data_IF_674208752502
#
_entry.id   IF_674208752502
#
_cell.length_a   1.000
_cell.length_b   1.000
_cell.length_c   1.000
_cell.angle_alpha   90.00
_cell.angle_beta   90.00
_cell.angle_gamma   90.00
#
_symmetry.space_group_name_H-M   'P 1'
#
loop_
_entity.id
_entity.type
_entity.pdbx_description
1 polymer ?
#
# COMPACT_ATOMS: atom_id res chain seq x y z
N UNK A 1 4.14 -53.74 -8.36
CA UNK A 1 3.24 -52.42 -8.43
C UNK A 1 3.36 -52.01 -7.08
N UNK A 2 3.92 -51.12 -6.60
CA UNK A 2 3.69 -50.63 -5.41
C UNK A 2 3.71 -49.05 -5.53
N UNK A 3 2.94 -48.30 -6.82
CA UNK A 3 3.14 -46.68 -6.73
C UNK A 3 2.79 -45.63 -5.11
N UNK A 4 3.76 -45.30 -4.85
CA UNK A 4 3.56 -43.90 -4.47
C UNK A 4 1.93 -43.35 -3.32
N UNK A 5 2.38 -43.82 -2.22
CA UNK A 5 2.08 -43.21 -1.02
C UNK A 5 3.27 -42.34 -0.20
N UNK A 6 3.73 -41.06 -0.98
CA UNK A 6 4.35 -39.99 -0.32
C UNK A 6 3.02 -39.59 0.38
N UNK A 7 3.08 -39.74 1.28
CA UNK A 7 2.54 -38.82 2.76
C UNK A 7 2.97 -37.53 3.07
N UNK A 8 2.01 -36.26 2.39
CA UNK A 8 2.37 -35.02 2.53
C UNK A 8 1.72 -34.52 3.54
N UNK A 9 1.32 -35.13 4.60
CA UNK A 9 0.94 -34.72 5.71
C UNK A 9 1.65 -34.20 6.50
N UNK A 10 1.96 -33.00 6.08
CA UNK A 10 2.71 -31.89 6.39
C UNK A 10 1.88 -31.14 7.07
N UNK A 11 1.10 -30.97 8.29
CA UNK A 11 0.50 -29.99 9.47
C UNK A 11 1.15 -28.49 9.48
N UNK A 12 0.52 -27.53 8.19
CA UNK A 12 0.73 -26.06 7.88
C UNK A 12 0.30 -25.95 9.07
N UNK A 13 0.68 -25.00 9.87
CA UNK A 13 0.54 -24.61 11.16
C UNK A 13 0.70 -23.25 10.74
N UNK A 14 -0.99 -22.10 10.50
CA UNK A 14 -0.30 -20.83 10.34
C UNK A 14 -0.18 -20.07 11.07
N UNK A 15 1.35 -19.85 11.90
CA UNK A 15 2.28 -18.75 12.23
C UNK A 15 1.94 -17.58 11.80
N UNK A 16 0.81 -16.65 12.39
CA UNK A 16 0.96 -15.10 12.20
C UNK A 16 1.76 -14.61 12.81
N UNK A 17 3.10 -14.08 12.64
CA UNK A 17 3.80 -13.11 13.42
C UNK A 17 3.18 -11.70 13.41
N UNK A 18 3.09 -11.47 14.68
CA UNK A 18 2.55 -9.83 14.82
C UNK A 18 3.74 -8.73 14.15
N UNK A 19 2.76 -8.14 13.66
CA UNK A 19 3.66 -6.58 13.33
C UNK A 19 4.05 -5.57 14.80
N UNK A 20 5.01 -5.12 15.22
CA UNK A 20 5.47 -3.66 16.09
C UNK A 20 3.96 -2.84 15.91
N UNK A 21 3.40 -3.18 16.73
CA UNK A 21 2.46 -1.37 17.11
C UNK A 21 2.67 -0.30 17.94
N UNK A 22 2.31 0.51 18.22
CA UNK A 22 2.41 1.98 18.81
C UNK A 22 0.86 1.89 19.01
N UNK A 23 0.87 2.30 20.39
CA UNK A 23 -1.00 3.15 20.58
C UNK A 23 -1.12 4.56 20.25
N UNK A 24 -1.39 5.29 19.19
CA UNK A 24 -1.99 6.66 19.16
C UNK A 24 -3.58 6.73 19.45
N UNK A 25 -3.37 8.07 20.74
CA UNK A 25 -4.83 8.44 20.71
C UNK A 25 -5.22 9.77 20.33
N UNK A 26 -6.15 9.86 19.78
CA UNK A 26 -6.79 11.13 18.99
C UNK A 26 -8.15 10.89 19.35
N UNK A 27 -8.55 12.84 19.65
CA UNK A 27 -9.69 13.30 19.78
C UNK A 27 -10.92 13.21 18.89
N UNK A 28 -11.78 12.50 18.53
CA UNK A 28 -12.65 12.78 17.39
C UNK A 28 -13.93 13.24 17.94
N UNK A 29 -14.57 14.17 16.71
CA UNK A 29 -15.69 14.98 16.98
C UNK A 29 -17.12 13.88 17.52
N UNK A 30 -17.69 13.59 18.07
CA UNK A 30 -18.63 12.52 18.19
C UNK A 30 -19.94 12.00 17.20
N UNK A 31 -20.11 13.39 16.43
CA UNK A 31 -21.12 13.14 15.28
C UNK A 31 -20.36 12.27 14.12
N UNK A 32 -18.59 12.61 14.10
CA UNK A 32 -17.85 11.53 13.48
C UNK A 32 -17.82 10.57 13.60
N UNK A 33 -17.61 9.95 15.29
CA UNK A 33 -17.63 8.83 15.68
C UNK A 33 -18.99 8.03 15.25
N UNK A 34 -20.24 8.72 15.50
CA UNK A 34 -21.45 8.01 15.46
C UNK A 34 -21.62 7.63 13.76
N UNK A 35 -20.72 8.46 12.68
CA UNK A 35 -21.28 8.45 11.27
C UNK A 35 -19.86 7.41 11.43
N UNK A 36 -18.81 7.02 11.52
CA UNK A 36 -17.87 5.80 11.28
C UNK A 36 -18.67 4.80 12.14
N UNK A 37 -19.59 4.34 13.26
CA UNK A 37 -19.97 3.17 13.67
C UNK A 37 -21.25 2.55 12.99
N UNK A 38 -21.91 3.75 11.88
CA UNK A 38 -23.03 3.22 11.11
C UNK A 38 -22.00 2.64 10.16
N UNK A 39 -21.18 3.45 9.49
CA UNK A 39 -20.67 2.75 8.29
C UNK A 39 -20.00 1.34 8.76
N UNK A 40 -19.13 1.19 10.04
CA UNK A 40 -18.93 -0.07 10.39
C UNK A 40 -19.78 -1.05 10.40
N UNK A 41 -21.54 -0.59 10.93
CA UNK A 41 -22.14 -1.82 10.83
C UNK A 41 -23.18 -1.63 9.36
N UNK A 42 -22.70 -0.68 8.34
CA UNK A 42 -23.15 -1.28 7.36
C UNK A 42 -22.42 -1.60 6.05
N UNK A 43 -20.68 -2.19 6.75
CA UNK A 43 -19.80 -3.04 6.61
C UNK A 43 -19.64 -4.26 6.97
N UNK A 44 -20.66 -4.64 8.05
CA UNK A 44 -20.48 -5.93 8.93
C UNK A 44 -18.96 -5.96 9.31
N UNK A 45 -18.54 -4.86 9.97
CA UNK A 45 -17.19 -5.16 10.56
C UNK A 45 -16.92 -4.32 11.99
N UNK A 46 -16.18 -4.54 12.89
CA UNK A 46 -15.98 -3.97 13.94
C UNK A 46 -15.44 -2.18 13.56
N UNK A 47 -15.92 -1.60 14.94
CA UNK A 47 -15.43 -0.07 14.39
C UNK A 47 -13.74 -0.20 14.35
N UNK A 48 -12.95 -1.06 15.03
CA UNK A 48 -11.47 -1.04 15.15
C UNK A 48 -10.71 -1.05 13.33
N UNK A 49 -11.57 -2.25 12.91
CA UNK A 49 -11.58 -3.08 11.44
C UNK A 49 -11.91 -1.58 10.65
N UNK A 50 -12.72 -1.25 10.75
CA UNK A 50 -13.29 0.16 9.88
C UNK A 50 -12.29 1.08 9.85
N UNK A 51 -11.75 1.82 11.27
CA UNK A 51 -10.81 2.73 11.28
C UNK A 51 -9.35 1.96 11.11
N UNK A 52 -8.45 1.11 11.02
CA UNK A 52 -7.47 0.22 10.15
C UNK A 52 -7.55 0.09 8.69
N UNK A 53 -8.74 0.09 8.64
CA UNK A 53 -8.90 -0.18 7.09
C UNK A 53 -8.99 1.53 6.31
N UNK A 54 -9.50 2.16 6.88
CA UNK A 54 -9.53 3.56 6.21
C UNK A 54 -7.87 4.13 6.21
N UNK A 55 -7.45 4.07 7.37
CA UNK A 55 -6.33 4.48 7.76
C UNK A 55 -4.98 4.08 6.90
N UNK A 56 -4.85 2.75 6.57
CA UNK A 56 -4.53 1.89 5.94
C UNK A 56 -4.76 2.43 3.69
N UNK A 57 -5.90 2.39 3.56
CA UNK A 57 -6.42 2.13 2.14
C UNK A 57 -5.86 3.70 1.88
N UNK A 58 -5.98 4.79 2.37
CA UNK A 58 -6.00 6.24 1.89
C UNK A 58 -4.49 6.47 2.26
N UNK A 59 -3.48 6.14 3.42
CA UNK A 59 -1.68 6.04 3.35
C UNK A 59 -1.37 5.28 2.20
N UNK A 60 -1.70 4.11 2.38
CA UNK A 60 -1.60 3.05 0.74
C UNK A 60 -1.17 3.94 -0.42
N UNK A 61 -2.64 4.52 -0.73
CA UNK A 61 -2.44 5.61 -1.89
C UNK A 61 -1.41 7.10 -2.03
N UNK A 62 -1.24 7.14 -0.93
CA UNK A 62 -0.83 8.43 -0.79
C UNK A 62 0.71 8.04 -0.90
N UNK A 63 1.36 7.03 -0.08
CA UNK A 63 2.78 6.46 0.05
C UNK A 63 2.87 5.91 -1.70
N UNK A 64 2.05 5.44 -2.11
CA UNK A 64 2.48 5.08 -3.60
C UNK A 64 2.62 6.13 -4.77
N UNK A 65 1.87 7.25 -4.36
CA UNK A 65 2.04 8.58 -5.10
C UNK A 65 3.41 9.44 -4.97
N UNK A 66 3.66 9.27 -3.59
CA UNK A 66 5.09 9.75 -3.13
C UNK A 66 6.26 9.10 -3.95
N UNK A 67 6.06 7.65 -3.66
CA UNK A 67 7.10 6.70 -4.52
C UNK A 67 6.88 6.67 -5.70
N UNK A 68 5.99 6.78 -6.95
CA UNK A 68 6.13 7.11 -7.94
C UNK A 68 6.56 8.57 -8.40
N UNK A 69 6.49 9.32 -7.57
CA UNK A 69 7.09 11.19 -7.55
C UNK A 69 8.91 10.98 -7.53
N UNK A 70 9.18 10.31 -6.54
CA UNK A 70 10.44 9.87 -5.80
C UNK A 70 11.55 9.08 -7.46
N UNK A 71 10.81 8.20 -7.62
CA UNK A 71 11.41 7.41 -8.78
C UNK A 71 11.54 8.20 -10.01
N UNK A 72 10.48 8.87 -10.06
CA UNK A 72 10.68 9.91 -11.13
C UNK A 72 12.01 10.99 -11.07
N UNK A 73 11.75 11.89 -9.92
CA UNK A 73 12.70 12.50 -9.78
C UNK A 73 14.66 11.95 -9.80
N UNK A 74 14.57 10.77 -9.39
CA UNK A 74 15.47 9.53 -9.50
C UNK A 74 15.85 9.59 -10.75
N UNK A 75 14.73 8.91 -11.73
CA UNK A 75 15.25 8.69 -13.02
C UNK A 75 15.89 10.21 -13.60
N UNK A 76 14.63 11.50 -13.30
CA UNK A 76 15.19 12.89 -14.14
C UNK A 76 16.96 12.91 -13.65
N UNK A 77 17.34 13.00 -12.82
CA UNK A 77 18.96 12.61 -12.12
C UNK A 77 19.61 11.94 -12.49
N UNK A 78 19.44 10.70 -12.92
CA UNK A 78 20.40 9.56 -14.17
C UNK A 78 20.39 9.94 -15.27
N UNK A 79 19.11 10.53 -15.89
CA UNK A 79 19.13 10.81 -17.52
C UNK A 79 20.54 12.17 -17.46
N UNK A 80 19.93 13.11 -16.32
CA UNK A 80 20.85 14.35 -16.55
C UNK A 80 22.43 14.03 -16.39
N UNK A 81 23.14 13.03 -15.42
CA UNK A 81 24.19 12.59 -16.18
C UNK A 81 24.76 12.04 -17.27
N UNK A 82 23.84 11.03 -17.91
CA UNK A 82 24.28 11.24 -19.28
C UNK A 82 24.46 12.36 -20.49
N UNK A 83 24.12 13.60 -19.89
CA UNK A 83 24.12 14.78 -21.14
C UNK A 83 23.17 14.46 -21.67
N UNK A 84 22.08 14.28 -21.04
CA UNK A 84 20.25 15.01 -22.27
C UNK A 84 20.25 15.95 -21.84
N UNK A 85 19.79 16.80 -22.92
CA UNK A 85 19.16 17.84 -22.72
C UNK A 85 18.03 18.24 -21.42
N UNK A 86 17.72 19.22 -20.90
CA UNK A 86 16.09 19.40 -20.35
C UNK A 86 15.26 18.66 -21.06
N UNK A 87 15.19 19.27 -22.46
CA UNK A 87 13.96 19.04 -23.17
C UNK A 87 13.53 17.27 -23.72
N UNK A 88 15.38 17.25 -23.25
CA UNK A 88 14.97 15.31 -23.87
C UNK A 88 14.82 14.64 -22.99
N UNK A 89 15.03 14.96 -21.60
CA UNK A 89 15.03 14.49 -20.21
C UNK A 89 13.39 14.53 -19.92
N UNK A 90 12.73 15.48 -20.38
CA UNK A 90 11.33 15.73 -19.77
C UNK A 90 10.52 15.07 -20.83
N UNK A 91 11.00 15.08 -22.42
CA UNK A 91 10.00 13.94 -23.33
C UNK A 91 9.87 12.76 -23.00
N UNK A 92 11.47 11.79 -21.92
CA UNK A 92 11.55 10.46 -22.13
C UNK A 92 10.52 10.33 -20.29
N UNK A 93 11.03 11.37 -19.83
CA UNK A 93 9.78 11.25 -18.22
C UNK A 93 8.58 11.43 -19.01
N UNK A 94 8.00 11.56 -20.07
CA UNK A 94 6.41 12.16 -19.97
C UNK A 94 6.36 10.63 -21.09
N UNK A 95 7.00 9.99 -21.52
CA UNK A 95 6.58 8.81 -22.51
C UNK A 95 6.67 7.41 -21.06
N UNK A 96 8.07 7.39 -20.30
CA UNK A 96 7.26 6.61 -18.81
C UNK A 96 6.28 6.57 -17.94
N UNK A 97 5.51 8.34 -18.01
CA UNK A 97 4.69 8.36 -17.52
C UNK A 97 2.72 7.72 -17.81
N UNK A 98 3.53 7.97 -19.34
CA UNK A 98 2.18 7.39 -20.46
C UNK A 98 2.19 5.45 -20.22
N UNK A 99 3.44 4.79 -20.24
CA UNK A 99 3.92 3.67 -20.10
C UNK A 99 3.29 3.27 -18.83
N UNK A 100 3.67 3.89 -17.82
CA UNK A 100 3.30 3.49 -16.30
C UNK A 100 1.58 3.29 -15.98
N UNK A 101 0.65 3.15 -16.91
CA UNK A 101 -0.36 4.06 -16.50
C UNK A 101 -1.36 2.29 -16.98
#
# INVERSE_FOLDING_TARGET
>A
MNNDDLDFGEDLELIVHPRESETVALQIPKDTLESLKKVAEQREMPLEALLKFYIGKCLRQDLSQLFASQVMDSTAKVLARYHHSEEEVSKILQEIRLEAK
#
